data_IF_045139348953
#
_entry.id   IF_045139348953
#
_cell.length_a   1.000
_cell.length_b   1.000
_cell.length_c   1.000
_cell.angle_alpha   90.00
_cell.angle_beta   90.00
_cell.angle_gamma   90.00
#
_symmetry.space_group_name_H-M   'P 1'
#
loop_
_entity.id
_entity.type
_entity.pdbx_description
1 polymer ?
#
# COMPACT_ATOMS: atom_id res chain seq x y z
N UNK A 1 31.74 8.68 -6.61
CA UNK A 1 31.10 7.74 -8.00
C UNK A 1 29.98 6.66 -8.18
N UNK A 2 30.12 6.09 -7.08
CA UNK A 2 29.36 4.71 -6.68
C UNK A 2 27.55 5.29 -6.31
N UNK A 3 28.13 6.27 -5.69
CA UNK A 3 26.76 7.01 -5.02
C UNK A 3 25.42 7.30 -6.66
N UNK A 4 26.18 8.34 -7.31
CA UNK A 4 25.26 8.87 -8.04
C UNK A 4 24.28 7.96 -8.82
N UNK A 5 25.40 7.10 -9.43
CA UNK A 5 25.13 5.72 -10.19
C UNK A 5 24.18 4.74 -10.09
N UNK A 6 24.17 4.76 -8.62
CA UNK A 6 23.53 3.38 -7.75
C UNK A 6 22.08 3.74 -7.68
N UNK A 7 21.25 2.80 -7.68
CA UNK A 7 19.67 2.57 -8.01
C UNK A 7 19.28 2.10 -6.56
N UNK A 8 18.65 2.86 -5.74
CA UNK A 8 18.12 2.38 -4.46
C UNK A 8 16.47 2.33 -4.68
N UNK A 9 16.15 0.97 -3.89
CA UNK A 9 14.70 0.62 -3.42
C UNK A 9 14.40 1.60 -2.63
N UNK A 10 13.35 2.49 -2.53
CA UNK A 10 12.98 3.63 -1.81
C UNK A 10 11.07 3.40 -1.91
N UNK A 11 10.95 4.07 -0.73
CA UNK A 11 9.23 3.45 -0.29
C UNK A 11 8.89 4.82 -1.28
N UNK A 12 7.69 4.55 -1.98
CA UNK A 12 7.07 5.78 -3.08
C UNK A 12 5.97 6.34 -2.53
N UNK A 13 5.07 5.38 -1.94
CA UNK A 13 3.82 5.80 -1.24
C UNK A 13 3.42 4.65 -0.42
N UNK A 14 2.51 5.14 0.48
CA UNK A 14 2.00 4.43 2.12
C UNK A 14 1.11 4.87 2.19
N UNK A 15 -0.16 4.06 2.23
CA UNK A 15 -1.70 3.73 3.00
C UNK A 15 -1.67 3.18 4.60
N UNK A 16 -2.03 4.11 5.37
CA UNK A 16 -1.83 3.52 6.93
C UNK A 16 -2.69 4.91 7.80
N UNK A 17 -3.28 4.18 8.44
CA UNK A 17 -3.67 2.73 8.82
C UNK A 17 -4.86 2.44 8.03
N UNK A 18 -4.93 1.19 6.84
CA UNK A 18 -6.39 1.01 6.54
C UNK A 18 -7.32 -0.31 7.20
N UNK A 19 -8.47 -0.42 7.26
CA UNK A 19 -8.53 -1.14 7.82
C UNK A 19 -9.17 -2.98 6.70
N UNK A 20 -9.21 -3.87 6.58
CA UNK A 20 -9.20 -4.82 5.75
C UNK A 20 -11.05 -5.28 5.89
N UNK A 21 -11.63 -4.48 4.45
CA UNK A 21 -13.25 -4.65 4.90
C UNK A 21 -13.78 -6.08 4.31
N UNK A 22 -13.22 -6.88 3.58
CA UNK A 22 -13.34 -8.03 2.91
C UNK A 22 -12.28 -8.94 3.16
N UNK A 23 -12.49 -10.39 2.44
CA UNK A 23 -11.48 -11.13 2.18
C UNK A 23 -12.89 -12.04 1.16
N UNK A 24 -11.98 -12.30 0.25
CA UNK A 24 -12.54 -13.20 -0.95
C UNK A 24 -11.72 -14.14 -1.30
N UNK A 25 -12.22 -15.76 -0.97
CA UNK A 25 -10.82 -16.84 -1.29
C UNK A 25 -11.07 -17.17 -2.49
N UNK A 26 -11.94 -17.20 -3.57
CA UNK A 26 -12.44 -17.61 -4.29
C UNK A 26 -11.35 -16.52 -5.63
N UNK A 27 -11.09 -15.66 -5.64
CA UNK A 27 -10.86 -14.54 -6.28
C UNK A 27 -9.28 -14.66 -6.43
N UNK A 28 -8.68 -14.19 -7.89
CA UNK A 28 -7.31 -13.98 -8.04
C UNK A 28 -6.59 -13.33 -7.01
N UNK A 29 -5.39 -13.82 -6.84
CA UNK A 29 -4.70 -13.61 -5.32
C UNK A 29 -4.20 -12.24 -5.87
N UNK A 30 -4.55 -11.11 -4.57
CA UNK A 30 -4.09 -9.80 -4.24
C UNK A 30 -5.15 -8.93 -3.55
N UNK A 31 -4.56 -7.86 -4.04
CA UNK A 31 -5.56 -6.70 -2.55
C UNK A 31 -6.53 -5.94 -3.75
N UNK A 32 -7.07 -5.71 -3.59
CA UNK A 32 -8.44 -4.84 -4.24
C UNK A 32 -8.35 -3.24 -3.12
N UNK A 33 -8.00 -2.18 -3.90
CA UNK A 33 -7.85 -1.19 -2.72
C UNK A 33 -8.94 0.35 -3.58
N UNK A 34 -9.53 0.42 -2.70
CA UNK A 34 -10.52 1.70 -2.26
C UNK A 34 -9.54 2.62 -3.92
N UNK A 35 -10.05 2.87 -5.30
CA UNK A 35 -9.31 3.69 -6.36
C UNK A 35 -8.75 5.32 -5.81
N UNK A 36 -9.83 5.69 -4.97
CA UNK A 36 -9.00 6.92 -4.46
C UNK A 36 -7.74 6.93 -3.52
N UNK A 37 -7.62 5.57 -3.29
CA UNK A 37 -6.39 5.64 -2.02
C UNK A 37 -5.63 4.91 -3.12
N UNK A 38 -5.53 4.41 -4.23
CA UNK A 38 -4.42 3.99 -5.30
C UNK A 38 -4.02 5.25 -5.90
N UNK A 39 -4.59 6.34 -6.66
CA UNK A 39 -4.60 7.53 -7.11
C UNK A 39 -3.68 8.37 -5.88
N UNK A 40 -4.08 8.89 -4.49
CA UNK A 40 -3.66 9.11 -3.74
C UNK A 40 -2.46 8.88 -3.07
N UNK A 41 -1.99 7.41 -3.41
CA UNK A 41 -0.67 6.99 -2.71
C UNK A 41 0.34 7.12 -4.16
N UNK A 42 -0.51 7.11 -5.29
CA UNK A 42 0.81 6.83 -6.89
C UNK A 42 1.06 5.74 -6.73
N UNK A 43 -0.09 4.54 -6.41
CA UNK A 43 0.31 3.47 -6.40
C UNK A 43 -0.29 3.21 -8.28
N UNK A 44 0.00 1.94 -8.57
CA UNK A 44 -0.20 1.63 -9.94
C UNK A 44 -1.19 0.27 -10.08
N UNK A 45 -2.41 0.26 -10.70
CA UNK A 45 -3.01 -1.00 -10.91
C UNK A 45 -1.82 -2.07 -11.47
N UNK A 46 -2.18 -3.52 -11.08
CA UNK A 46 -0.96 -4.36 -11.16
C UNK A 46 0.32 -4.17 -10.68
N UNK A 47 0.04 -3.33 -10.22
CA UNK A 47 1.87 -2.83 -9.07
C UNK A 47 2.16 -3.92 -7.94
N UNK A 48 2.92 -4.38 -7.78
CA UNK A 48 3.19 -5.17 -6.61
C UNK A 48 3.46 -4.51 -5.52
N UNK A 49 2.79 -4.46 -4.59
CA UNK A 49 2.62 -3.76 -3.30
C UNK A 49 2.68 -4.64 -1.50
N UNK A 50 3.63 -4.14 -1.23
CA UNK A 50 3.35 -4.81 0.48
C UNK A 50 2.93 -4.68 1.42
N UNK A 51 2.22 -5.62 1.91
CA UNK A 51 0.95 -5.12 3.09
C UNK A 51 1.18 -5.91 4.59
N UNK A 52 1.22 -5.08 5.45
CA UNK A 52 2.02 -5.29 6.93
C UNK A 52 0.55 -5.49 7.90
N UNK A 53 0.31 -6.51 8.23
CA UNK A 53 -0.51 -6.31 9.32
C UNK A 53 -0.23 -6.00 10.80
N UNK A 54 -0.50 -4.66 11.14
CA UNK A 54 0.22 -4.37 12.18
C UNK A 54 -0.30 -4.82 13.39
N UNK A 55 -1.12 -5.87 13.19
CA UNK A 55 -1.65 -6.44 14.61
C UNK A 55 -0.74 -7.63 15.08
N UNK A 56 -0.44 -8.29 13.53
CA UNK A 56 0.45 -9.86 13.60
C UNK A 56 1.73 -9.92 13.00
N UNK A 57 1.92 -8.67 12.83
CA UNK A 57 3.36 -8.58 11.96
C UNK A 57 3.91 -9.42 10.92
N UNK A 58 2.44 -10.15 10.18
CA UNK A 58 2.68 -10.75 9.06
C UNK A 58 2.46 -9.64 7.65
N UNK A 59 3.32 -10.29 6.40
CA UNK A 59 3.72 -9.14 6.07
C UNK A 59 3.67 -10.22 4.40
N UNK A 60 3.31 -9.50 3.45
CA UNK A 60 2.45 -10.33 2.80
C UNK A 60 3.26 -9.70 1.10
N UNK A 61 3.72 -9.75 -0.50
CA UNK A 61 3.53 -9.23 -1.00
C UNK A 61 2.49 -9.37 -2.46
N UNK A 62 1.91 -8.50 -2.56
CA UNK A 62 1.02 -8.84 -3.19
C UNK A 62 0.30 -7.86 -4.77
N UNK A 63 -0.58 -8.07 -5.57
CA UNK A 63 -0.66 -7.46 -6.24
C UNK A 63 -1.68 -6.46 -6.38
N UNK A 64 -1.96 -4.99 -7.04
CA UNK A 64 -2.79 -4.26 -6.41
C UNK A 64 -3.36 -4.07 -7.73
N UNK A 65 -5.13 -4.19 -7.29
CA UNK A 65 -6.06 -3.62 -8.54
C UNK A 65 -6.73 -2.59 -7.67
N UNK A 66 -7.62 -2.27 -8.10
CA UNK A 66 -8.79 -0.82 -8.37
C UNK A 66 -9.63 -1.75 -7.63
N UNK A 67 -9.97 -1.16 -6.36
CA UNK A 67 -11.70 -1.54 -5.66
C UNK A 67 -12.44 0.24 -5.41
N UNK A 68 -13.80 -0.71 -5.14
CA UNK A 68 -14.61 0.21 -4.72
C UNK A 68 -14.24 1.56 -3.85
N UNK A 69 -15.08 2.36 -3.05
CA UNK A 69 -15.26 2.81 -1.88
C UNK A 69 -14.58 2.70 -1.06
N UNK A 70 -13.91 2.98 -0.38
CA UNK A 70 -13.97 2.22 1.34
C UNK A 70 -13.23 0.78 1.38
N UNK A 71 -13.41 0.59 -0.04
CA UNK A 71 -12.66 -1.55 -0.17
C UNK A 71 -11.25 -1.31 0.42
N UNK A 72 -10.64 -2.28 0.91
CA UNK A 72 -10.07 -3.08 1.07
C UNK A 72 -9.90 -4.39 1.53
N UNK A 73 -9.40 -5.26 0.24
CA UNK A 73 -10.18 -6.43 0.36
C UNK A 73 -8.83 -7.15 -0.11
N UNK A 74 -8.96 -8.28 0.59
CA UNK A 74 -7.78 -9.49 0.21
C UNK A 74 -8.30 -10.55 -0.25
N UNK A 75 -7.58 -11.25 -1.38
CA UNK A 75 -8.24 -12.36 -2.37
C UNK A 75 -7.30 -13.16 -2.75
N UNK A 76 -7.81 -14.53 -2.56
CA UNK A 76 -7.20 -15.85 -2.94
C UNK A 76 -5.98 -16.25 -1.91
N UNK A 77 -4.82 -16.57 -1.79
CA UNK A 77 -3.92 -16.77 -0.84
C UNK A 77 -4.09 -15.95 0.26
N UNK A 78 -3.92 -14.75 0.25
CA UNK A 78 -3.85 -13.71 0.98
C UNK A 78 -5.06 -13.78 1.95
N UNK A 79 -5.83 -13.94 1.16
CA UNK A 79 -7.21 -13.86 2.52
C UNK A 79 -7.11 -15.14 3.95
N UNK A 80 -6.26 -16.08 3.29
CA UNK A 80 -6.51 -16.85 4.52
C UNK A 80 -5.10 -16.30 5.71
N UNK A 81 -4.62 -15.36 5.65
CA UNK A 81 -3.84 -14.72 6.86
C UNK A 81 -4.11 -14.12 7.12
N UNK A 82 -5.07 -13.27 6.84
CA UNK A 82 -5.63 -11.84 7.51
C UNK A 82 -7.17 -11.67 7.44
N UNK A 83 -7.52 -11.14 8.65
CA UNK A 83 -8.84 -11.25 8.71
C UNK A 83 -9.65 -9.65 8.54
N UNK A 84 -10.60 -9.81 8.12
CA UNK A 84 -11.85 -8.64 8.12
C UNK A 84 -11.37 -7.74 9.60
N UNK A 85 -11.71 -6.40 9.43
CA UNK A 85 -11.26 -5.80 11.28
C UNK A 85 -9.61 -5.32 11.05
N UNK A 86 -9.03 -6.31 10.61
CA UNK A 86 -7.56 -6.22 10.83
C UNK A 86 -6.71 -4.59 10.40
N UNK A 87 -5.87 -4.29 10.77
CA UNK A 87 -5.17 -2.71 10.62
C UNK A 87 -4.18 -2.98 9.48
N UNK A 88 -4.22 -2.28 8.65
CA UNK A 88 -2.69 -2.55 7.81
C UNK A 88 -2.49 -1.41 7.11
N UNK A 89 -0.82 -1.74 6.83
CA UNK A 89 -0.24 -0.52 6.04
C UNK A 89 0.10 -1.35 4.87
N UNK A 90 0.18 -0.63 3.88
CA UNK A 90 0.07 -0.47 2.12
C UNK A 90 1.27 0.07 1.76
N UNK A 91 2.58 -0.53 1.13
CA UNK A 91 3.24 0.16 0.67
C UNK A 91 3.55 -0.13 -0.84
N UNK A 92 3.98 0.37 -1.33
CA UNK A 92 4.90 0.51 -2.37
C UNK A 92 6.54 1.34 -3.02
N UNK A 93 6.96 0.49 -3.39
CA UNK A 93 9.05 0.37 -3.37
C UNK A 93 9.31 0.96 -5.17
N UNK A 94 10.07 1.47 -5.42
CA UNK A 94 10.71 1.74 -6.27
C UNK A 94 12.13 1.57 -6.49
N UNK A 95 13.17 1.90 -7.59
CA UNK A 95 14.07 1.90 -8.23
C UNK A 95 14.52 3.75 -8.12
N UNK A 96 15.41 4.06 -7.88
CA UNK A 96 15.58 5.63 -8.11
C UNK A 96 17.02 5.83 -8.14
N UNK A 97 17.87 6.49 -8.73
CA UNK A 97 18.93 7.01 -8.94
C UNK A 97 19.21 7.45 -7.49
N UNK A 98 20.40 6.95 -6.94
CA UNK A 98 20.67 7.28 -5.61
C UNK A 98 20.96 9.17 -5.33
N UNK A 99 21.09 9.63 -5.60
CA UNK A 99 21.38 11.38 -5.69
C UNK A 99 20.11 11.73 -6.03
N UNK A 100 18.71 11.05 -6.34
CA UNK A 100 17.50 11.44 -6.71
C UNK A 100 16.68 11.40 -5.24
N UNK A 101 17.71 10.71 -4.74
CA UNK A 101 16.78 9.78 -3.55
C UNK A 101 16.67 10.29 -2.67
N UNK A 102 18.15 11.20 -2.31
CA UNK A 102 18.27 12.16 -1.60
C UNK A 102 17.21 13.13 -0.83
N UNK A 103 16.49 13.55 -2.20
CA UNK A 103 15.49 14.90 -1.81
C UNK A 103 13.89 13.91 -1.96
N UNK A 104 14.07 13.02 -2.21
CA UNK A 104 12.34 12.01 -2.34
C UNK A 104 11.77 12.28 -1.36
N UNK A 105 10.44 12.81 -1.41
CA UNK A 105 9.17 12.70 -0.53
C UNK A 105 8.36 11.21 -0.80
N UNK A 106 7.68 10.40 0.08
CA UNK A 106 7.06 9.31 -0.39
C UNK A 106 5.72 9.65 -0.34
N UNK A 107 4.74 9.15 -0.70
CA UNK A 107 3.29 10.05 -0.17
C UNK A 107 2.79 9.00 0.35
N UNK A 108 2.30 9.51 1.55
CA UNK A 108 1.77 9.17 2.63
C UNK A 108 0.68 9.74 3.02
N UNK A 109 -0.70 8.24 2.52
CA UNK A 109 -1.75 8.52 2.70
C UNK A 109 -2.20 8.04 4.13
N UNK A 110 -2.75 8.71 5.46
CA UNK A 110 -3.52 8.29 5.89
C UNK A 110 -4.93 8.31 6.02
N UNK A 111 -5.78 7.24 6.92
CA UNK A 111 -6.68 6.93 6.59
C UNK A 111 -7.99 7.11 7.75
N UNK A 112 -9.17 7.20 7.68
CA UNK A 112 -9.90 7.36 9.00
C UNK A 112 -10.39 5.56 9.20
N UNK A 113 -10.83 4.88 9.98
CA UNK A 113 -11.83 4.08 9.86
C UNK A 113 -12.73 3.49 8.94
N UNK A 114 -13.20 3.74 8.13
CA UNK A 114 -13.88 4.04 7.05
C UNK A 114 -12.92 3.86 5.77
N UNK A 115 -11.56 4.06 6.02
CA UNK A 115 -10.60 4.18 4.52
C UNK A 115 -10.67 5.30 3.78
N UNK A 116 -11.29 6.38 4.57
CA UNK A 116 -11.16 7.23 3.94
C UNK A 116 -9.74 8.35 3.86
N UNK A 117 -9.19 8.99 2.98
CA UNK A 117 -8.27 10.10 2.80
C UNK A 117 -8.68 10.93 4.16
N UNK A 118 -7.19 10.63 5.22
CA UNK A 118 -7.81 12.30 6.33
C UNK A 118 -7.26 13.39 5.90
N UNK A 119 -7.20 14.18 5.52
CA UNK A 119 -6.53 15.51 4.97
C UNK A 119 -4.94 15.67 5.26
N UNK A 120 -4.15 15.71 4.51
CA UNK A 120 -2.89 15.78 4.69
C UNK A 120 -1.91 16.35 5.35
N UNK A 121 -1.46 16.01 6.38
CA UNK A 121 -0.52 17.23 6.88
C UNK A 121 0.87 17.27 6.19
N UNK A 122 1.04 18.77 6.23
CA UNK A 122 2.56 18.89 4.99
C UNK A 122 3.86 18.36 5.81
N UNK A 123 3.35 18.45 7.32
CA UNK A 123 4.94 17.48 7.68
C UNK A 123 4.95 15.90 7.70
N UNK A 124 3.76 15.37 7.52
CA UNK A 124 3.53 14.14 7.54
C UNK A 124 4.41 13.62 6.64
#
# INVERSE_FOLDING_TARGET
MGLVKALRLVLLGEVHPAVVTTVDFDELDGLRLDSALVDAAGFIEHEKVELYDTSSGTRLSLQLRRGKAGEVALCGAAALLIKPGSRVSIASFGWMKAKASLKHQPSIVRVDDENKAIKKNKAG
#
